data_IF_458909982765
#
_entry.id   IF_458909982765
#
_cell.length_a   1.000
_cell.length_b   1.000
_cell.length_c   1.000
_cell.angle_alpha   90.00
_cell.angle_beta   90.00
_cell.angle_gamma   90.00
#
_symmetry.space_group_name_H-M   'P 1'
#
loop_
_entity.id
_entity.type
_entity.pdbx_description
1 polymer ?
#
# COMPACT_ATOMS: atom_id res chain seq x y z
N UNK A 1 -11.14 9.19 7.17
CA UNK A 1 -10.22 9.12 6.09
C UNK A 1 -10.78 8.07 4.16
N UNK A 2 -10.74 8.91 3.76
CA UNK A 2 -11.20 8.26 2.44
C UNK A 2 -9.59 7.55 1.75
N UNK A 3 -9.45 6.75 1.42
CA UNK A 3 -8.51 5.75 0.88
C UNK A 3 -8.98 5.58 -0.18
N UNK A 4 -7.74 5.66 -1.39
CA UNK A 4 -8.45 5.10 -2.60
C UNK A 4 -7.07 4.03 -3.69
N UNK A 5 -7.59 3.43 -3.71
CA UNK A 5 -7.03 2.34 -5.07
C UNK A 5 -5.39 3.31 -4.99
N UNK A 6 -4.00 2.42 -4.77
CA UNK A 6 -2.95 3.54 -5.37
C UNK A 6 -1.82 2.55 -6.09
N UNK A 7 -1.82 2.67 -7.54
CA UNK A 7 -0.82 1.47 -8.11
C UNK A 7 0.39 1.83 -7.38
N UNK A 8 1.58 1.21 -6.72
CA UNK A 8 2.83 1.62 -6.59
C UNK A 8 3.86 0.46 -7.51
N UNK A 9 5.17 0.14 -7.02
CA UNK A 9 6.23 -0.12 -7.39
C UNK A 9 6.57 -1.28 -6.53
N UNK A 10 6.89 -2.80 -6.83
CA UNK A 10 7.37 -3.91 -6.27
C UNK A 10 9.07 -3.30 -5.68
N UNK A 11 9.32 -2.98 -4.69
CA UNK A 11 10.62 -2.96 -4.15
C UNK A 11 11.97 -4.02 -4.71
N UNK A 12 11.51 -5.24 -4.97
CA UNK A 12 12.61 -6.39 -5.04
C UNK A 12 12.48 -6.46 -6.67
N UNK A 13 11.52 -6.02 -7.35
CA UNK A 13 11.66 -6.57 -8.60
C UNK A 13 11.32 -5.11 -9.74
N UNK A 14 10.55 -4.22 -8.97
CA UNK A 14 10.15 -3.17 -9.80
C UNK A 14 9.20 -3.38 -10.52
N UNK A 15 8.03 -4.44 -10.53
CA UNK A 15 6.60 -4.49 -11.27
C UNK A 15 5.40 -3.64 -10.66
N UNK A 16 4.79 -3.35 -11.30
CA UNK A 16 3.82 -2.49 -10.63
C UNK A 16 2.72 -3.18 -10.47
N UNK A 17 2.02 -2.83 -8.92
CA UNK A 17 0.85 -3.63 -8.09
C UNK A 17 -0.10 -2.53 -7.13
N UNK A 18 -1.18 -2.91 -6.77
CA UNK A 18 -2.38 -2.01 -6.65
C UNK A 18 -2.30 -1.92 -5.06
N UNK A 19 -1.76 -0.81 -4.54
CA UNK A 19 -1.43 -0.95 -2.76
C UNK A 19 -3.43 -0.52 -2.90
N UNK A 20 -4.50 -1.32 -2.04
CA UNK A 20 -5.74 -1.53 -2.18
C UNK A 20 -5.90 -0.49 -0.84
N UNK A 21 -7.00 0.28 -1.09
CA UNK A 21 -7.69 1.19 0.13
C UNK A 21 -7.73 0.80 1.67
N UNK A 22 -7.96 -0.57 1.14
CA UNK A 22 -8.29 -1.36 2.38
C UNK A 22 -7.00 -1.80 2.93
N UNK A 23 -6.39 -1.94 2.44
CA UNK A 23 -4.44 -2.56 3.03
C UNK A 23 -4.15 -1.44 3.99
N UNK A 24 -4.23 0.12 2.87
CA UNK A 24 -4.26 1.01 3.46
C UNK A 24 -4.57 1.92 4.85
N UNK A 25 -5.75 1.29 4.62
CA UNK A 25 -6.55 1.41 5.82
C UNK A 25 -5.87 0.76 7.28
N UNK A 26 -5.90 -0.46 6.84
CA UNK A 26 -5.08 -1.71 7.68
C UNK A 26 -3.93 -0.70 8.14
N UNK A 27 -2.77 -0.43 7.14
CA UNK A 27 -1.71 0.17 7.54
C UNK A 27 -1.50 1.58 8.72
N UNK A 28 -2.78 2.11 8.24
CA UNK A 28 -2.95 3.51 8.79
C UNK A 28 -3.69 2.70 10.53
N UNK A 29 -4.54 1.96 10.60
CA UNK A 29 -5.16 1.54 11.85
C UNK A 29 -3.80 0.67 12.33
N UNK A 30 -2.70 0.29 12.20
CA UNK A 30 -1.47 -0.49 13.24
C UNK A 30 -0.88 0.25 12.89
N UNK A 31 -0.75 1.76 12.96
CA UNK A 31 0.12 2.81 12.89
C UNK A 31 2.10 2.60 12.05
N UNK A 32 1.23 1.79 10.95
CA UNK A 32 2.05 1.69 10.07
C UNK A 32 2.53 2.44 8.71
N UNK A 33 3.72 3.70 8.76
CA UNK A 33 3.17 4.59 8.01
C UNK A 33 4.21 4.40 6.70
N UNK A 34 4.86 2.84 6.24
CA UNK A 34 5.32 2.93 5.37
C UNK A 34 4.62 1.60 4.28
N UNK A 35 4.86 2.09 2.29
CA UNK A 35 4.37 1.06 2.10
C UNK A 35 4.32 -0.46 1.83
N UNK A 36 3.71 -1.43 1.70
CA UNK A 36 3.43 -2.36 1.30
C UNK A 36 5.19 -3.22 0.55
N UNK A 37 5.81 -3.92 1.28
CA UNK A 37 6.91 -4.96 0.15
C UNK A 37 6.26 -5.82 -0.22
N UNK A 38 6.34 -5.95 -1.47
CA UNK A 38 6.20 -7.08 -2.32
C UNK A 38 7.53 -6.59 -3.26
#
# INVERSE_FOLDING_TARGET
>A
MEFQDRAILCVDCGQEFVWTAGEQLFFYDKGLKNEPKR
#
